data_IF_172337577853
#
_entry.id   IF_172337577853
#
_cell.length_a   1.000
_cell.length_b   1.000
_cell.length_c   1.000
_cell.angle_alpha   90.00
_cell.angle_beta   90.00
_cell.angle_gamma   90.00
#
_symmetry.space_group_name_H-M   'P 1'
#
loop_
_entity.id
_entity.type
_entity.pdbx_description
1 polymer ?
#
# COMPACT_ATOMS: atom_id res chain seq x y z
N UNK A 1 -20.03 -0.77 1.97
CA UNK A 1 -18.95 -0.84 1.16
C UNK A 1 -18.88 0.61 0.70
N UNK A 2 -17.69 1.18 1.30
CA UNK A 2 -17.05 2.52 0.69
C UNK A 2 -16.25 2.39 -0.22
N UNK A 3 -15.63 3.60 -0.83
CA UNK A 3 -14.86 3.38 -1.89
C UNK A 3 -13.62 3.47 -2.10
N UNK A 4 -13.60 3.10 -0.63
CA UNK A 4 -12.10 2.66 -0.02
C UNK A 4 -12.44 0.81 0.17
N UNK A 5 -13.16 0.45 0.79
CA UNK A 5 -13.25 -0.91 0.45
C UNK A 5 -13.38 -1.36 -0.63
N UNK A 6 -14.18 -0.89 -1.90
CA UNK A 6 -13.87 -1.23 -3.12
C UNK A 6 -12.60 -1.12 -4.02
N UNK A 7 -11.97 -0.22 -3.95
CA UNK A 7 -10.51 -0.41 -4.22
C UNK A 7 -9.55 -1.15 -3.71
N UNK A 8 -9.62 -1.70 -1.85
CA UNK A 8 -8.51 -2.54 -1.69
C UNK A 8 -9.20 -3.79 -2.05
N UNK A 9 -10.48 -4.27 -2.43
CA UNK A 9 -10.73 -5.44 -3.22
C UNK A 9 -10.59 -5.63 -4.36
N UNK A 10 -10.97 -4.47 -4.78
CA UNK A 10 -9.43 -4.12 -6.68
C UNK A 10 -8.68 -4.72 -6.92
N UNK A 11 -7.80 -4.18 -6.29
CA UNK A 11 -6.49 -4.40 -5.43
C UNK A 11 -5.81 -5.79 -5.31
N UNK A 12 -6.77 -6.41 -4.32
CA UNK A 12 -5.97 -7.64 -3.80
C UNK A 12 -6.73 -8.52 -4.71
N UNK A 13 -7.57 -8.71 -5.63
CA UNK A 13 -7.85 -9.01 -6.76
C UNK A 13 -6.75 -8.96 -8.00
N UNK A 14 -6.16 -8.19 -8.05
CA UNK A 14 -5.36 -7.75 -9.12
C UNK A 14 -4.23 -8.58 -8.68
N UNK A 15 -3.56 -8.73 -7.62
CA UNK A 15 -2.50 -9.03 -6.85
C UNK A 15 -3.43 -10.54 -6.92
N UNK A 16 -4.13 -11.56 -6.84
CA UNK A 16 -3.89 -12.68 -7.19
C UNK A 16 -4.08 -13.24 -8.44
N UNK A 17 -4.87 -12.57 -9.15
CA UNK A 17 -4.48 -12.68 -11.31
C UNK A 17 -3.06 -12.79 -11.11
N UNK A 18 -2.40 -12.11 -10.73
CA UNK A 18 -1.10 -11.39 -10.99
C UNK A 18 -0.21 -12.75 -10.58
N UNK A 19 -0.22 -13.18 -9.36
CA UNK A 19 -0.04 -14.92 -8.95
C UNK A 19 -0.59 -16.09 -9.58
N UNK A 20 -1.36 -15.27 -10.72
CA UNK A 20 -1.75 -17.00 -11.87
C UNK A 20 -1.22 -17.26 -12.35
N UNK A 21 -0.33 -17.95 -12.75
CA UNK A 21 0.71 -18.41 -13.45
C UNK A 21 2.43 -18.39 -12.93
N UNK A 22 2.72 -17.67 -11.69
CA UNK A 22 3.66 -18.10 -11.40
C UNK A 22 4.01 -19.32 -10.27
N UNK A 23 5.15 -19.29 -9.56
CA UNK A 23 5.39 -20.59 -8.68
C UNK A 23 5.18 -20.18 -7.65
N UNK A 24 5.08 -18.69 -7.69
CA UNK A 24 5.20 -17.93 -6.25
C UNK A 24 4.09 -17.10 -5.99
N UNK A 25 3.58 -17.43 -4.56
CA UNK A 25 2.54 -16.44 -4.39
C UNK A 25 2.83 -15.22 -3.95
N UNK A 26 2.73 -14.14 -4.47
CA UNK A 26 2.75 -13.01 -4.24
C UNK A 26 1.79 -12.14 -2.90
N UNK A 27 2.18 -11.94 -2.57
CA UNK A 27 2.09 -10.96 -1.64
C UNK A 27 1.99 -9.36 -0.97
N UNK A 28 1.44 -8.62 -0.37
CA UNK A 28 1.61 -7.22 -0.07
C UNK A 28 2.66 -6.55 0.76
N UNK A 29 3.42 -6.64 0.57
CA UNK A 29 4.74 -6.05 1.77
C UNK A 29 3.68 -4.86 2.22
N UNK A 30 4.24 -5.03 3.63
CA UNK A 30 3.71 -3.59 4.85
C UNK A 30 3.85 -2.16 4.06
N UNK A 31 5.36 -2.03 3.11
CA UNK A 31 5.39 -0.51 2.76
C UNK A 31 3.93 -0.22 1.23
N UNK A 32 3.92 -1.24 0.78
CA UNK A 32 2.29 -1.49 -0.17
C UNK A 32 1.30 -1.34 0.90
N UNK A 33 0.65 -1.86 1.75
CA UNK A 33 -0.43 -1.94 2.80
C UNK A 33 -0.26 -0.77 2.92
N UNK A 34 0.79 0.13 3.42
CA UNK A 34 0.67 1.31 4.28
C UNK A 34 0.29 2.14 3.14
N UNK A 35 0.47 2.33 1.36
CA UNK A 35 -0.28 3.02 0.47
C UNK A 35 -1.42 2.90 0.23
N UNK A 36 -1.51 1.65 0.33
CA UNK A 36 -3.44 0.79 -0.24
C UNK A 36 -4.18 1.77 0.55
N UNK A 37 -3.98 1.73 2.15
CA UNK A 37 -4.51 2.34 3.05
C UNK A 37 -4.60 3.56 3.04
N UNK A 38 -3.60 4.54 2.67
CA UNK A 38 -3.66 5.99 2.10
C UNK A 38 -4.73 6.19 1.49
N UNK A 39 -4.50 5.27 0.28
CA UNK A 39 -5.13 5.67 -1.14
C UNK A 39 -6.69 5.54 -0.73
N UNK A 40 -6.92 4.35 0.02
CA UNK A 40 -8.49 4.29 0.63
C UNK A 40 -9.22 4.67 1.32
N UNK A 41 -8.76 5.40 2.21
CA UNK A 41 -9.27 6.68 3.24
C UNK A 41 -9.30 7.96 2.42
N UNK A 42 -8.15 7.97 1.12
CA UNK A 42 -8.51 9.32 0.27
C UNK A 42 -9.65 9.54 -0.86
N UNK A 43 -10.31 8.06 -0.77
CA UNK A 43 -11.33 7.45 -1.67
C UNK A 43 -12.19 7.44 -0.94
N UNK A 44 -12.29 7.43 0.17
CA UNK A 44 -13.53 7.54 0.83
C UNK A 44 -13.59 8.69 1.01
N UNK A 45 -12.58 9.53 1.43
CA UNK A 45 -12.90 11.18 1.77
C UNK A 45 -13.28 11.73 0.33
N UNK A 46 -13.31 11.20 -0.82
CA UNK A 46 -13.32 12.29 -2.42
C UNK A 46 -15.11 11.88 -2.50
N UNK A 47 -15.64 10.48 -2.16
CA UNK A 47 -16.95 9.97 -2.11
C UNK A 47 -17.11 10.82 -1.03
N UNK A 48 -17.44 11.56 0.03
CA UNK A 48 -17.86 12.34 0.98
C UNK A 48 -17.69 13.29 0.30
N UNK A 49 -16.87 14.03 -0.08
CA UNK A 49 -17.13 15.32 -0.82
C UNK A 49 -17.79 15.97 -1.80
N UNK A 50 -17.85 14.67 -2.40
CA UNK A 50 -18.34 14.14 -3.65
C UNK A 50 -20.26 14.68 -3.40
N UNK A 51 -20.75 13.91 -2.38
CA UNK A 51 -21.80 13.72 -1.85
C UNK A 51 -22.22 15.18 -0.92
N UNK A 52 -21.32 15.62 -0.65
CA UNK A 52 -21.55 16.78 0.26
C UNK A 52 -21.51 17.70 -1.33
N UNK A 53 -20.83 18.07 -2.50
CA UNK A 53 -20.64 19.09 -3.74
C UNK A 53 -22.17 18.88 -3.91
N UNK A 54 -23.01 17.50 -4.72
CA UNK A 54 -24.16 17.10 -4.85
C UNK A 54 -25.33 17.94 -3.53
N UNK A 55 -24.80 18.12 -2.76
CA UNK A 55 -25.96 18.52 -1.86
C UNK A 55 -25.76 20.08 -1.85
N UNK A 56 -24.83 20.28 -1.64
CA UNK A 56 -24.57 22.56 -1.76
C UNK A 56 -25.29 22.32 -3.40
N UNK A 57 -24.89 22.15 -4.41
CA UNK A 57 -25.60 21.95 -5.49
C UNK A 57 -27.09 22.04 -5.54
N UNK A 58 -28.07 20.75 -5.11
CA UNK A 58 -29.04 21.01 -4.65
C UNK A 58 -29.40 22.15 -4.02
N UNK A 59 -29.06 22.53 -2.63
CA UNK A 59 -29.13 23.95 -2.12
C UNK A 59 -28.91 24.88 -2.66
N UNK A 60 -28.47 25.30 -4.00
CA UNK A 60 -28.07 25.92 -4.52
C UNK A 60 -27.35 27.31 -3.63
N UNK A 61 -26.16 27.01 -2.86
CA UNK A 61 -24.96 27.67 -2.40
C UNK A 61 -23.75 27.40 -2.90
N UNK A 62 -23.46 28.48 -3.83
CA UNK A 62 -22.34 28.53 -4.84
C UNK A 62 -21.16 28.48 -3.75
N UNK A 63 -21.37 29.54 -2.73
CA UNK A 63 -19.97 29.57 -1.80
C UNK A 63 -19.69 28.07 -1.14
N UNK A 64 -20.51 27.28 -0.37
CA UNK A 64 -19.96 26.19 -0.17
C UNK A 64 -19.28 25.32 -1.23
N UNK A 65 -20.37 25.29 -2.49
CA UNK A 65 -20.10 24.27 -3.55
C UNK A 65 -18.71 24.72 -4.15
N UNK A 66 -17.98 25.78 -4.19
CA UNK A 66 -16.62 26.25 -4.33
C UNK A 66 -15.55 26.28 -3.37
N UNK A 67 -15.77 25.87 -1.89
CA UNK A 67 -14.93 25.30 -1.34
C UNK A 67 -14.94 23.73 -1.12
N UNK A 68 -16.19 23.11 -1.53
CA UNK A 68 -16.16 21.62 -1.83
C UNK A 68 -14.86 21.32 -2.85
N UNK A 69 -15.06 21.93 -3.86
CA UNK A 69 -14.63 21.98 -5.04
C UNK A 69 -13.26 22.40 -4.80
N UNK A 70 -12.42 23.66 -3.96
CA UNK A 70 -11.39 23.35 -3.69
C UNK A 70 -10.57 22.13 -2.89
N UNK A 71 -11.47 21.86 -2.10
CA UNK A 71 -10.73 20.67 -1.16
C UNK A 71 -10.81 19.05 -1.88
N UNK A 72 -11.60 19.27 -3.27
CA UNK A 72 -11.35 17.89 -3.86
C UNK A 72 -10.37 18.08 -4.87
N UNK A 73 -9.80 19.30 -5.34
CA UNK A 73 -9.04 19.26 -6.20
C UNK A 73 -7.70 19.51 -5.31
N UNK A 74 -7.58 19.60 -4.13
CA UNK A 74 -6.01 19.24 -2.93
C UNK A 74 -6.08 17.84 -2.29
N UNK A 75 -7.07 17.56 -2.34
CA UNK A 75 -7.31 15.74 -2.43
C UNK A 75 -6.05 15.24 -3.57
N UNK A 76 -6.87 15.35 -4.71
CA UNK A 76 -6.46 15.03 -6.37
C UNK A 76 -5.05 15.02 -6.35
N UNK A 77 -4.36 16.38 -5.77
CA UNK A 77 -3.27 16.65 -5.79
C UNK A 77 -2.05 16.05 -5.31
N UNK A 78 -2.53 15.88 -3.45
CA UNK A 78 -2.20 15.15 -2.41
C UNK A 78 -2.48 13.54 -2.85
N UNK A 79 -2.89 12.48 -3.15
CA UNK A 79 -3.42 11.16 -3.96
C UNK A 79 -2.10 11.24 -4.99
N UNK A 80 -1.59 12.07 -6.32
CA UNK A 80 -0.80 12.34 -7.55
C UNK A 80 0.56 12.61 -6.90
N UNK A 81 0.85 13.11 -5.88
CA UNK A 81 1.95 13.81 -5.06
C UNK A 81 2.40 12.19 -4.52
N UNK A 82 1.31 11.42 -3.52
CA UNK A 82 1.53 10.75 -3.08
C UNK A 82 1.96 9.17 -3.99
N UNK A 83 1.15 8.98 -4.76
CA UNK A 83 1.64 7.54 -6.10
C UNK A 83 2.61 8.33 -6.74
N UNK A 84 3.16 8.89 -7.36
CA UNK A 84 4.58 9.75 -7.82
C UNK A 84 5.75 8.98 -6.78
N UNK A 85 5.22 9.12 -5.47
CA UNK A 85 6.67 8.69 -4.51
C UNK A 85 6.31 7.29 -4.39
N UNK A 86 5.30 6.42 -4.49
CA UNK A 86 4.72 4.82 -4.57
C UNK A 86 6.13 4.14 -5.34
N UNK A 87 7.41 3.49 -5.04
CA UNK A 87 8.24 3.14 -5.82
C UNK A 87 7.31 1.75 -6.17
N UNK A 88 6.90 1.16 -7.57
CA UNK A 88 6.34 0.24 -8.11
C UNK A 88 7.38 -0.35 -8.63
N UNK A 89 7.99 -1.87 -8.20
CA UNK A 89 9.32 -2.68 -8.38
C UNK A 89 9.47 -3.75 -7.60
N UNK A 90 11.35 -4.11 -7.65
CA UNK A 90 11.68 -4.64 -6.59
C UNK A 90 12.36 -3.31 -5.66
N UNK A 91 11.40 -3.05 -4.46
CA UNK A 91 11.58 -1.87 -3.59
C UNK A 91 12.82 -2.14 -3.19
N UNK A 92 13.75 -0.91 -2.69
CA UNK A 92 15.04 -0.75 -2.03
C UNK A 92 14.91 -2.24 -0.67
N UNK A 93 16.12 -2.77 -1.38
CA UNK A 93 16.51 -3.90 -0.07
C UNK A 93 16.64 -3.64 0.94
N UNK A 94 15.47 -4.72 1.91
CA UNK A 94 14.87 -4.05 3.11
C UNK A 94 16.03 -2.79 3.90
N UNK A 95 15.38 -2.55 4.98
CA UNK A 95 16.40 -1.32 5.78
C UNK A 95 17.69 -2.29 6.04
N UNK A 96 19.07 -1.57 6.67
CA UNK A 96 19.95 -2.72 7.11
C UNK A 96 19.83 -2.81 8.81
N UNK A 97 18.82 -2.03 9.06
CA UNK A 97 18.47 -2.95 10.69
C UNK A 97 17.77 -3.92 10.36
N UNK A 98 16.65 -4.42 9.43
CA UNK A 98 15.41 -5.41 9.85
C UNK A 98 16.35 -6.66 8.73
N UNK A 99 17.61 -6.09 7.83
CA UNK A 99 18.14 -7.27 7.44
C UNK A 99 19.30 -8.02 8.64
N UNK A 100 19.89 -6.77 9.19
CA UNK A 100 20.43 -7.04 10.83
C UNK A 100 19.76 -7.99 11.38
N UNK A 101 18.36 -8.06 12.04
CA UNK A 101 17.69 -8.42 12.43
C UNK A 101 17.01 -9.78 12.14
N UNK A 102 16.88 -10.02 10.74
CA UNK A 102 16.59 -10.75 10.23
C UNK A 102 17.78 -12.17 10.10
N UNK A 103 18.95 -11.84 9.50
CA UNK A 103 20.13 -12.11 9.67
C UNK A 103 20.65 -12.95 11.30
N UNK A 104 20.62 -12.00 12.19
CA UNK A 104 20.95 -12.27 13.49
C UNK A 104 20.32 -13.93 13.88
N UNK A 105 19.12 -13.65 13.57
CA UNK A 105 18.34 -15.38 14.16
C UNK A 105 18.13 -16.32 13.10
N UNK A 106 19.19 -16.35 11.84
CA UNK A 106 19.35 -17.47 10.96
C UNK A 106 20.97 -17.74 11.14
N UNK A 107 21.69 -16.68 11.45
CA UNK A 107 23.06 -17.04 11.91
C UNK A 107 23.56 -17.60 12.65
N UNK A 108 22.90 -17.73 13.97
CA UNK A 108 23.09 -18.91 14.77
C UNK A 108 23.16 -20.78 14.34
N UNK A 109 21.93 -20.55 13.65
CA UNK A 109 21.20 -22.05 12.79
C UNK A 109 22.17 -22.38 11.83
N UNK A 110 22.74 -21.50 10.99
CA UNK A 110 23.47 -21.56 10.12
C UNK A 110 24.91 -22.02 10.49
N UNK A 111 25.51 -21.46 11.88
CA UNK A 111 26.91 -21.91 12.52
C UNK A 111 26.62 -23.33 12.48
N UNK A 112 25.65 -23.79 13.42
CA UNK A 112 25.44 -24.79 13.85
C UNK A 112 25.84 -26.11 13.12
N UNK A 113 24.89 -25.66 11.73
CA UNK A 113 24.62 -26.38 10.46
C UNK A 113 26.00 -26.79 9.86
N UNK A 114 27.41 -25.57 10.10
CA UNK A 114 28.09 -25.90 8.97
C UNK A 114 29.46 -26.49 10.20
N UNK A 115 29.58 -26.10 11.34
CA UNK A 115 29.87 -27.24 12.07
C UNK A 115 29.60 -28.74 11.94
N UNK A 116 28.37 -28.84 12.35
CA UNK A 116 27.97 -30.45 12.04
C UNK A 116 28.68 -30.71 10.70
N UNK A 117 28.51 -30.17 9.63
CA UNK A 117 29.30 -30.22 8.50
C UNK A 117 30.30 -30.59 8.11
N UNK A 118 31.30 -29.74 9.13
CA UNK A 118 32.79 -30.03 9.29
C UNK A 118 32.97 -31.05 9.93
N UNK A 119 32.59 -31.68 10.77
CA UNK A 119 32.51 -33.00 12.05
C UNK A 119 32.22 -34.08 11.36
N UNK A 120 31.02 -34.51 10.13
CA UNK A 120 30.81 -35.00 9.82
C UNK A 120 31.91 -35.45 8.50
N UNK A 121 32.74 -34.88 7.72
CA UNK A 121 33.38 -34.72 6.67
C UNK A 121 35.08 -35.45 7.89
N UNK A 122 35.41 -36.04 8.54
CA UNK A 122 36.67 -35.99 9.33
C UNK A 122 36.19 -37.04 10.30
#
# INVERSE_FOLDING_TARGET
MTAGEALRATMDAALADASEGDSKDYEWSEHELHHLEAASRAADRVELLQRALDAAAAANDPALAVKISAELRACDKAIGDHLARVQIGEGPAKSERHQRAANSRWDSVRKARDESRLRAVR
#
